data_IF_393854207091
#
_entry.id   IF_393854207091
#
_cell.length_a   1.000
_cell.length_b   1.000
_cell.length_c   1.000
_cell.angle_alpha   90.00
_cell.angle_beta   90.00
_cell.angle_gamma   90.00
#
_symmetry.space_group_name_H-M   'P 1'
#
loop_
_entity.id
_entity.type
_entity.pdbx_description
1 polymer ?
#
# COMPACT_ATOMS: atom_id res chain seq x y z
N UNK A 1 8.82 -54.13 -21.74
CA UNK A 1 10.73 -53.91 -20.74
C UNK A 1 10.31 -52.55 -20.25
N UNK A 2 9.33 -53.06 -18.83
CA UNK A 2 9.29 -51.62 -17.72
C UNK A 2 9.43 -52.50 -16.35
N UNK A 3 9.95 -53.29 -16.36
CA UNK A 3 9.87 -54.41 -15.40
C UNK A 3 11.36 -54.22 -14.00
N UNK A 4 12.42 -54.17 -15.16
CA UNK A 4 13.91 -53.87 -13.87
C UNK A 4 14.02 -52.36 -13.68
N UNK A 5 12.77 -51.35 -13.64
CA UNK A 5 13.18 -50.08 -13.09
C UNK A 5 12.92 -49.85 -11.50
N UNK A 6 11.71 -51.32 -10.96
CA UNK A 6 11.53 -50.79 -9.98
C UNK A 6 11.95 -51.32 -8.62
N UNK A 7 13.19 -51.43 -8.68
CA UNK A 7 14.02 -52.26 -7.37
C UNK A 7 15.89 -51.40 -7.22
N UNK A 8 15.54 -50.73 -7.82
CA UNK A 8 16.34 -49.31 -7.77
C UNK A 8 15.63 -48.09 -6.60
N UNK A 9 14.46 -47.78 -5.96
CA UNK A 9 14.15 -47.17 -5.50
C UNK A 9 13.68 -47.75 -3.79
N UNK A 10 13.95 -48.77 -3.98
CA UNK A 10 14.35 -49.67 -2.39
C UNK A 10 15.35 -49.69 -1.27
N UNK A 11 15.88 -48.62 -1.62
CA UNK A 11 17.59 -48.79 -0.10
C UNK A 11 17.87 -47.37 0.48
N UNK A 12 17.07 -46.55 0.17
CA UNK A 12 17.44 -44.47 0.81
C UNK A 12 16.48 -44.55 1.91
N UNK A 13 15.61 -45.09 2.96
CA UNK A 13 14.66 -44.81 3.56
C UNK A 13 15.21 -44.53 5.13
N UNK A 14 16.55 -44.98 5.83
CA UNK A 14 16.96 -45.26 6.95
C UNK A 14 18.42 -43.74 6.91
N UNK A 15 17.54 -42.61 7.45
CA UNK A 15 18.24 -41.48 7.20
C UNK A 15 17.95 -40.27 8.24
N UNK A 16 17.84 -40.32 9.51
CA UNK A 16 18.01 -39.05 10.52
C UNK A 16 16.55 -38.08 10.49
N UNK A 17 15.74 -38.32 11.32
CA UNK A 17 14.11 -37.41 11.25
C UNK A 17 15.30 -36.07 11.92
N UNK A 18 14.34 -34.76 11.80
CA UNK A 18 14.35 -33.67 12.58
C UNK A 18 15.19 -32.72 11.91
N UNK A 19 14.92 -32.35 10.85
CA UNK A 19 15.14 -30.93 10.52
C UNK A 19 13.86 -30.14 9.96
N UNK A 20 12.97 -29.77 10.69
CA UNK A 20 12.04 -29.32 10.15
C UNK A 20 12.88 -27.78 9.88
N UNK A 21 12.75 -27.19 8.74
CA UNK A 21 12.75 -25.79 8.30
C UNK A 21 11.36 -25.01 9.56
N UNK A 22 11.71 -24.59 10.57
CA UNK A 22 10.75 -23.68 11.43
C UNK A 22 10.85 -22.79 9.90
N UNK A 23 9.30 -22.93 9.51
CA UNK A 23 8.96 -21.68 9.19
C UNK A 23 8.98 -20.11 9.63
N UNK A 24 9.77 -19.50 9.60
CA UNK A 24 10.19 -18.23 10.07
C UNK A 24 8.76 -17.46 9.75
N UNK A 25 7.89 -16.71 11.15
CA UNK A 25 6.65 -16.39 11.12
C UNK A 25 7.25 -14.83 10.18
N UNK A 26 7.93 -14.34 9.16
CA UNK A 26 7.89 -13.52 8.54
C UNK A 26 6.70 -12.97 8.10
N UNK A 27 5.89 -12.38 8.98
CA UNK A 27 4.63 -11.91 8.33
C UNK A 27 3.57 -11.37 9.35
N UNK A 28 3.38 -11.85 10.62
CA UNK A 28 2.33 -11.32 11.28
C UNK A 28 2.65 -9.96 11.91
N UNK A 29 3.94 -8.80 11.49
CA UNK A 29 4.07 -7.59 12.03
C UNK A 29 4.80 -7.31 10.93
N UNK A 30 4.28 -7.39 9.79
CA UNK A 30 4.92 -6.46 8.54
C UNK A 30 4.27 -4.74 8.31
N UNK A 31 4.85 -3.91 9.17
CA UNK A 31 5.00 -2.75 8.98
C UNK A 31 5.87 -2.16 8.52
N UNK A 32 6.32 -2.77 7.00
CA UNK A 32 6.94 -1.97 6.14
C UNK A 32 6.99 -0.68 5.42
N UNK A 33 7.24 0.26 5.84
CA UNK A 33 8.09 1.51 4.80
C UNK A 33 8.63 2.64 5.90
N UNK A 34 10.25 2.32 5.76
CA UNK A 34 10.67 3.92 6.34
C UNK A 34 12.20 3.66 5.52
N UNK A 35 12.28 4.51 5.00
CA UNK A 35 13.30 4.78 4.44
C UNK A 35 13.25 6.75 3.99
N UNK A 36 14.28 7.30 5.19
CA UNK A 36 14.53 8.80 5.63
C UNK A 36 13.61 9.79 4.53
N UNK A 37 12.43 9.58 4.01
CA UNK A 37 11.86 10.34 2.78
C UNK A 37 10.42 9.76 2.32
N UNK A 38 9.34 10.71 1.95
CA UNK A 38 8.17 9.89 1.13
C UNK A 38 8.22 9.03 0.67
N UNK A 39 8.64 7.50 1.15
CA UNK A 39 7.97 6.68 0.69
C UNK A 39 6.85 6.45 -0.86
N UNK A 40 6.05 7.36 -0.87
CA UNK A 40 5.45 7.65 -1.97
C UNK A 40 6.35 9.06 -2.62
N UNK A 41 6.31 8.83 -3.14
CA UNK A 41 7.13 9.90 -4.14
C UNK A 41 6.24 10.06 -5.99
N UNK A 42 6.30 11.02 -5.93
CA UNK A 42 5.86 11.15 -7.57
C UNK A 42 4.39 12.32 -7.87
N UNK A 43 3.47 11.58 -8.59
CA UNK A 43 2.48 12.50 -9.00
C UNK A 43 1.32 11.95 -9.29
N UNK A 44 -0.16 12.11 -9.25
CA UNK A 44 -0.52 11.81 -9.57
C UNK A 44 -1.71 12.78 -10.73
N UNK A 45 -1.44 12.93 -12.06
CA UNK A 45 -2.27 14.04 -12.95
C UNK A 45 -3.12 13.52 -13.76
N UNK A 46 -3.53 14.28 -14.43
CA UNK A 46 -4.79 14.04 -15.84
C UNK A 46 -3.99 13.53 -16.41
N UNK A 47 -2.33 13.58 -16.94
CA UNK A 47 -1.63 12.31 -17.60
C UNK A 47 -1.18 11.17 -17.08
N UNK A 48 -1.69 10.45 -15.99
CA UNK A 48 -1.58 9.50 -15.32
C UNK A 48 -0.92 9.98 -14.06
N UNK A 49 -0.11 8.85 -13.45
CA UNK A 49 0.60 9.03 -11.87
C UNK A 49 1.90 8.41 -12.57
N UNK A 50 3.16 9.15 -12.06
CA UNK A 50 4.49 8.93 -12.03
C UNK A 50 5.24 8.74 -10.52
N UNK A 51 6.51 8.26 -10.61
CA UNK A 51 7.05 7.45 -9.64
C UNK A 51 6.31 6.59 -8.38
N UNK A 52 4.97 5.96 -8.80
CA UNK A 52 4.61 5.73 -7.57
C UNK A 52 5.29 4.29 -6.96
N UNK A 53 5.25 3.92 -5.93
CA UNK A 53 5.51 2.86 -5.35
C UNK A 53 5.17 1.60 -5.92
N UNK A 54 5.99 0.57 -6.35
CA UNK A 54 6.03 -0.26 -6.89
C UNK A 54 4.87 -1.66 -6.63
N UNK A 55 5.04 -1.43 -5.13
CA UNK A 55 4.40 -2.32 -4.04
C UNK A 55 2.67 -1.52 -3.97
N UNK A 56 2.42 -0.74 -4.96
CA UNK A 56 0.80 0.39 -4.87
C UNK A 56 0.06 -0.79 -6.60
N UNK A 57 -1.20 -1.80 -5.70
CA UNK A 57 -1.41 -2.19 -6.93
C UNK A 57 -2.61 -1.28 -7.96
N UNK A 58 -2.51 -1.35 -8.93
CA UNK A 58 -3.09 -0.34 -10.21
C UNK A 58 -4.46 -1.46 -10.81
N UNK A 59 -5.44 -0.07 -11.08
CA UNK A 59 -6.23 -0.97 -11.80
C UNK A 59 -6.68 -0.45 -13.28
N UNK A 60 -6.65 -0.62 -14.51
CA UNK A 60 -6.92 -0.48 -15.68
C UNK A 60 -8.26 0.75 -16.07
N UNK A 61 -9.04 0.56 -15.26
CA UNK A 61 -10.24 1.65 -14.54
C UNK A 61 -11.11 1.76 -13.38
N UNK A 62 -11.48 2.82 -13.03
CA UNK A 62 -12.03 3.36 -12.06
C UNK A 62 -12.84 2.44 -11.23
N UNK A 63 -13.27 1.51 -10.28
CA UNK A 63 -14.21 0.48 -9.97
C UNK A 63 -14.97 1.36 -9.11
N UNK A 64 -14.64 2.32 -8.83
CA UNK A 64 -15.46 3.56 -7.67
C UNK A 64 -15.03 4.57 -7.33
N UNK A 65 -15.87 5.30 -6.55
CA UNK A 65 -16.02 6.64 -5.56
C UNK A 65 -15.24 6.62 -4.41
N UNK A 66 -14.17 7.18 -3.90
CA UNK A 66 -13.74 7.27 -2.29
C UNK A 66 -13.61 8.83 -1.70
N UNK A 67 -13.97 8.98 -0.61
CA UNK A 67 -14.20 10.22 -0.32
C UNK A 67 -12.89 9.80 1.09
N UNK A 68 -11.75 10.34 0.50
CA UNK A 68 -10.63 10.81 2.21
C UNK A 68 -10.92 12.03 3.22
N UNK A 69 -11.54 11.82 4.08
CA UNK A 69 -12.16 12.35 5.31
C UNK A 69 -10.47 12.82 5.80
N UNK A 70 -10.55 14.28 6.54
CA UNK A 70 -9.55 14.16 7.65
C UNK A 70 -9.87 13.80 9.21
N UNK A 71 -8.71 12.85 9.36
CA UNK A 71 -8.86 12.27 11.09
C UNK A 71 -9.28 13.21 12.28
N UNK A 72 -10.02 13.26 13.26
CA UNK A 72 -10.20 14.36 14.35
C UNK A 72 -9.30 14.35 14.71
N UNK A 73 -9.51 15.47 15.81
CA UNK A 73 -8.36 16.47 16.23
C UNK A 73 -7.58 15.70 17.25
N UNK A 74 -7.98 14.81 17.75
CA UNK A 74 -7.35 14.10 18.98
C UNK A 74 -6.00 12.99 18.14
N UNK A 75 -6.47 12.49 17.24
CA UNK A 75 -5.65 12.28 16.49
C UNK A 75 -4.37 12.50 15.90
N UNK A 76 -4.70 13.87 15.18
CA UNK A 76 -3.67 14.44 14.38
C UNK A 76 -2.86 15.06 15.49
N UNK A 77 -3.23 15.05 16.90
CA UNK A 77 -2.85 16.17 18.38
C UNK A 77 -1.83 14.88 18.30
N UNK A 78 -2.04 13.46 18.16
CA UNK A 78 -1.54 12.06 18.57
C UNK A 78 -0.71 11.96 17.78
N UNK A 79 -0.82 12.21 16.61
CA UNK A 79 0.92 11.82 15.67
C UNK A 79 1.28 13.02 15.67
N UNK A 80 0.91 13.87 15.78
CA UNK A 80 2.09 15.89 16.14
C UNK A 80 3.30 15.13 17.11
N UNK A 81 2.89 14.61 18.19
CA UNK A 81 3.77 13.94 19.22
C UNK A 81 5.31 13.27 18.78
N UNK A 82 4.64 12.25 17.20
CA UNK A 82 5.81 11.71 16.74
C UNK A 82 5.84 12.46 15.33
N UNK A 83 5.89 13.62 15.67
CA UNK A 83 5.86 14.97 14.44
C UNK A 83 5.60 13.92 12.99
N UNK A 84 4.44 13.41 13.16
CA UNK A 84 3.64 12.99 12.32
C UNK A 84 2.45 14.39 11.17
N UNK A 85 2.50 14.71 10.33
CA UNK A 85 1.02 15.40 10.03
C UNK A 85 0.22 14.48 9.65
N UNK A 86 -1.02 15.28 9.37
CA UNK A 86 -1.85 14.15 8.66
C UNK A 86 -1.84 13.55 7.46
N UNK A 87 -2.07 12.17 7.46
CA UNK A 87 -1.91 11.28 6.62
C UNK A 87 -2.42 11.25 5.50
N UNK A 88 -3.64 11.92 5.49
CA UNK A 88 -4.59 11.86 4.56
C UNK A 88 -4.32 12.73 2.82
N UNK A 89 -3.02 13.65 3.13
CA UNK A 89 -2.42 14.09 1.40
C UNK A 89 -1.95 12.87 1.13
N UNK A 90 -1.11 12.43 1.70
CA UNK A 90 -0.41 11.23 1.30
C UNK A 90 -1.48 9.96 0.80
N UNK A 91 -2.29 9.71 1.57
CA UNK A 91 -3.43 8.61 0.92
C UNK A 91 -4.13 8.86 -0.36
N UNK A 92 -4.22 10.27 0.00
CA UNK A 92 -5.33 10.58 -1.08
C UNK A 92 -4.00 10.44 -2.79
N UNK A 93 -3.11 10.82 -2.10
CA UNK A 93 -1.80 10.73 -3.47
C UNK A 93 -2.03 9.23 -3.72
N UNK A 94 -1.87 8.30 -3.10
CA UNK A 94 -1.80 6.87 -3.41
C UNK A 94 -3.45 6.34 -4.03
N UNK A 95 -4.12 6.62 -3.32
CA UNK A 95 -5.45 6.56 -4.16
C UNK A 95 -5.82 6.79 -5.58
N UNK A 96 -4.97 8.18 -5.81
CA UNK A 96 -5.04 9.04 -7.13
C UNK A 96 -3.85 8.00 -7.89
N UNK A 97 -2.66 7.71 -7.49
CA UNK A 97 -1.65 6.86 -8.12
C UNK A 97 -2.67 5.50 -8.67
N UNK A 98 -3.09 4.76 -7.80
CA UNK A 98 -4.13 3.65 -8.27
C UNK A 98 -4.34 3.73 -8.90
N UNK A 99 -5.43 4.78 -9.28
CA UNK A 99 -6.26 4.95 -10.77
C UNK A 99 -7.83 4.05 -10.92
N UNK A 100 -7.83 2.92 -9.03
CA UNK A 100 -8.75 1.99 -8.65
C UNK A 100 -9.57 2.75 -8.50
N UNK A 101 -9.79 4.21 -8.00
CA UNK A 101 -10.80 5.11 -7.46
C UNK A 101 -11.09 6.83 -7.78
N UNK A 102 -11.94 7.06 -7.71
CA UNK A 102 -11.89 8.49 -8.30
C UNK A 102 -12.48 8.86 -6.67
N UNK A 103 -10.91 10.06 -6.41
CA UNK A 103 -11.54 10.91 -5.19
C UNK A 103 -12.19 11.65 -5.33
N UNK A 104 -12.96 12.32 -4.26
CA UNK A 104 -14.17 12.94 -4.00
C UNK A 104 -13.56 13.83 -2.48
N UNK A 105 -13.15 14.88 -2.94
CA UNK A 105 -12.83 16.04 -1.80
C UNK A 105 -14.52 16.25 -0.59
N UNK A 106 -14.68 16.09 0.81
CA UNK A 106 -15.36 16.42 1.07
C UNK A 106 -15.55 17.32 2.90
N UNK A 107 -13.83 17.28 2.85
CA UNK A 107 -13.67 17.74 4.02
C UNK A 107 -13.30 19.86 3.91
N UNK A 108 -12.75 19.69 4.68
CA UNK A 108 -11.76 21.41 4.81
C UNK A 108 -10.96 21.46 3.43
N UNK A 109 -11.12 20.58 2.44
CA UNK A 109 -10.34 20.86 1.00
C UNK A 109 -11.22 21.70 0.51
N UNK A 110 -12.69 20.91 0.39
CA UNK A 110 -13.64 21.71 -0.55
C UNK A 110 -14.04 22.73 -0.01
N UNK A 111 -13.96 23.23 1.08
CA UNK A 111 -14.00 24.63 1.65
C UNK A 111 -13.09 25.76 0.99
N UNK A 112 -12.03 25.10 1.00
CA UNK A 112 -10.52 26.20 0.91
C UNK A 112 -11.16 26.34 -0.88
N UNK A 113 -10.91 24.69 -1.50
CA UNK A 113 -11.51 25.07 -2.91
C UNK A 113 -12.44 26.03 -3.11
N UNK A 114 -13.52 25.95 -2.60
CA UNK A 114 -14.63 27.21 -3.00
C UNK A 114 -14.13 28.28 -2.74
N UNK A 115 -13.53 28.86 -1.53
CA UNK A 115 -13.11 30.09 -1.17
C UNK A 115 -12.18 30.63 -1.99
N UNK A 116 -11.07 29.73 -2.77
CA UNK A 116 -10.08 30.54 -3.83
C UNK A 116 -10.84 30.12 -5.08
N UNK A 117 -12.19 29.38 -5.43
CA UNK A 117 -12.60 30.14 -6.61
C UNK A 117 -13.52 31.24 -6.54
N UNK A 118 -14.30 31.24 -5.45
CA UNK A 118 -14.84 33.03 -5.00
C UNK A 118 -14.20 33.77 -5.20
N UNK A 119 -12.93 33.57 -4.34
CA UNK A 119 -11.56 34.81 -5.08
C UNK A 119 -11.19 34.95 -5.86
N UNK A 120 -11.18 33.96 -7.21
CA UNK A 120 -10.87 34.08 -8.26
C UNK A 120 -11.35 34.38 -9.43
N UNK A 121 -13.01 34.99 -8.98
CA UNK A 121 -14.27 35.77 -9.85
C UNK A 121 -13.87 37.45 -9.41
#
# INVERSE_FOLDING_TARGET
MRILWGLLTASALIGIAALSPVALAQGITGMQKGEGGSAVQGSAGPGGSSDAPSDLDRCDKPMGTVAVVEPQAHVVASLARYRLGSPTGLIRLMVQQSNCFLVVERGVGMQNLMQERALAA
#
